data_IF_596441982823
#
_entry.id   IF_596441982823
#
_cell.length_a   1.000
_cell.length_b   1.000
_cell.length_c   1.000
_cell.angle_alpha   90.00
_cell.angle_beta   90.00
_cell.angle_gamma   90.00
#
_symmetry.space_group_name_H-M   'P 1'
#
loop_
_entity.id
_entity.type
_entity.pdbx_description
1 polymer ?
#
# COMPACT_ATOMS: atom_id res chain seq x y z
N UNK A 1 -21.81 -1.49 -12.01
CA UNK A 1 -21.18 -2.49 -11.05
C UNK A 1 -21.40 -3.88 -11.07
N UNK A 2 -21.04 -5.13 -11.18
CA UNK A 2 -21.48 -6.28 -11.55
C UNK A 2 -21.74 -6.70 -10.10
N UNK A 3 -23.12 -7.52 -10.16
CA UNK A 3 -23.76 -7.11 -8.95
C UNK A 3 -22.90 -8.29 -8.03
N UNK A 4 -21.84 -8.87 -8.68
CA UNK A 4 -21.26 -10.34 -7.91
C UNK A 4 -19.72 -9.19 -6.77
N UNK A 5 -19.62 -8.17 -7.12
CA UNK A 5 -18.76 -7.46 -6.05
C UNK A 5 -19.46 -6.49 -5.13
N UNK A 6 -21.36 -6.53 -5.41
CA UNK A 6 -21.16 -6.23 -4.15
C UNK A 6 -21.57 -7.13 -2.77
N UNK A 7 -21.76 -8.64 -2.90
CA UNK A 7 -21.40 -9.95 -2.34
C UNK A 7 -20.50 -9.63 -1.34
N UNK A 8 -20.47 -9.50 0.09
CA UNK A 8 -20.28 -10.34 0.47
C UNK A 8 -18.99 -11.64 0.77
N UNK A 9 -20.08 -12.52 0.26
CA UNK A 9 -19.44 -14.09 0.04
C UNK A 9 -18.47 -13.65 -0.82
N UNK A 10 -18.62 -13.64 -1.91
CA UNK A 10 -17.84 -13.02 -2.99
C UNK A 10 -15.70 -13.18 -2.56
N UNK A 11 -16.16 -11.73 -1.37
CA UNK A 11 -15.20 -11.35 -1.12
C UNK A 11 -14.30 -12.10 0.09
N UNK A 12 -14.93 -12.83 0.71
CA UNK A 12 -14.54 -13.77 1.36
C UNK A 12 -13.92 -15.14 1.01
N UNK A 13 -14.55 -15.64 -0.19
CA UNK A 13 -14.26 -16.36 -0.91
C UNK A 13 -12.75 -16.03 -1.49
N UNK A 14 -12.81 -14.69 -2.29
CA UNK A 14 -11.88 -14.25 -2.66
C UNK A 14 -10.33 -13.84 -1.72
N UNK A 15 -10.79 -13.50 -0.62
CA UNK A 15 -10.22 -13.27 0.43
C UNK A 15 -9.17 -14.73 0.94
N UNK A 16 -9.86 -16.03 1.17
CA UNK A 16 -9.59 -16.93 1.36
C UNK A 16 -8.51 -17.67 0.05
N UNK A 17 -8.99 -17.76 -1.33
CA UNK A 17 -8.03 -17.95 -1.79
C UNK A 17 -6.96 -17.37 -2.23
N UNK A 18 -6.95 -16.13 -2.35
CA UNK A 18 -5.63 -15.21 -2.58
C UNK A 18 -4.81 -15.73 -1.21
N UNK A 19 -5.16 -15.82 0.00
CA UNK A 19 -4.28 -16.06 1.30
C UNK A 19 -4.00 -17.60 1.47
N UNK A 20 -4.73 -18.48 0.87
CA UNK A 20 -3.93 -20.12 1.06
C UNK A 20 -3.24 -20.46 0.05
N UNK A 21 -3.67 -19.58 -1.43
CA UNK A 21 -2.74 -19.56 -2.14
C UNK A 21 -1.71 -18.31 -2.08
N UNK A 22 -1.14 -17.29 -0.99
CA UNK A 22 -0.04 -16.82 -0.35
C UNK A 22 0.45 -18.18 0.31
N UNK A 23 0.06 -18.92 1.26
CA UNK A 23 0.37 -19.52 1.91
C UNK A 23 1.29 -20.97 1.61
N UNK A 24 0.79 -21.33 -0.05
CA UNK A 24 1.69 -22.14 -0.44
C UNK A 24 3.26 -21.59 -1.14
N UNK A 25 3.14 -20.36 -1.41
CA UNK A 25 4.46 -19.48 -2.22
C UNK A 25 4.97 -18.70 -1.61
N UNK A 26 4.74 -17.91 -0.57
CA UNK A 26 5.30 -16.99 0.25
C UNK A 26 4.46 -16.61 1.51
N UNK A 27 5.02 -16.87 2.70
CA UNK A 27 4.66 -16.77 4.00
C UNK A 27 4.39 -14.95 4.51
N UNK A 28 5.72 -14.10 3.80
CA UNK A 28 5.50 -12.59 4.07
C UNK A 28 4.53 -12.03 4.01
N UNK A 29 4.15 -12.33 2.39
CA UNK A 29 2.67 -11.97 2.26
C UNK A 29 1.34 -12.20 2.76
N UNK A 30 1.47 -13.11 3.07
CA UNK A 30 0.12 -13.91 3.81
C UNK A 30 -0.38 -12.66 5.30
N UNK A 31 0.74 -12.08 5.80
CA UNK A 31 0.45 -10.73 6.79
C UNK A 31 -0.14 -10.32 6.33
N UNK A 32 0.41 -9.69 5.32
CA UNK A 32 0.21 -8.18 4.32
C UNK A 32 -1.54 -8.12 3.77
N UNK A 33 -1.61 -9.80 2.86
CA UNK A 33 -2.48 -9.88 2.83
C UNK A 33 -4.26 -10.12 3.51
N UNK A 34 -3.75 -10.63 4.45
CA UNK A 34 -4.75 -10.16 5.81
C UNK A 34 -5.18 -9.07 6.30
N UNK A 35 -3.83 -8.15 6.54
CA UNK A 35 -4.16 -6.97 7.08
C UNK A 35 -5.02 -6.04 5.72
N UNK A 36 -4.98 -6.58 4.59
CA UNK A 36 -5.21 -5.72 3.14
C UNK A 36 -6.80 -6.17 3.66
N UNK A 37 -7.49 -7.03 3.36
CA UNK A 37 -8.53 -7.97 3.48
C UNK A 37 -9.65 -7.64 4.39
N UNK A 38 -8.72 -7.08 5.70
CA UNK A 38 -9.55 -6.91 7.09
C UNK A 38 -9.90 -5.60 6.91
N UNK A 39 -8.62 -4.16 6.60
CA UNK A 39 -9.06 -2.86 6.72
C UNK A 39 -10.15 -2.98 5.08
N UNK A 40 -10.11 -3.66 4.48
CA UNK A 40 -11.20 -4.19 3.12
C UNK A 40 -12.85 -4.15 4.02
N UNK A 41 -12.64 -5.31 4.87
CA UNK A 41 -13.85 -5.58 5.48
C UNK A 41 -14.41 -4.94 7.01
N UNK A 42 -13.16 -3.73 7.56
CA UNK A 42 -13.67 -3.18 8.15
C UNK A 42 -14.70 -2.00 7.41
N UNK A 43 -14.09 -1.30 6.71
CA UNK A 43 -14.78 -0.19 5.43
C UNK A 43 -15.66 -0.41 4.82
N UNK A 44 -16.22 -1.93 4.51
CA UNK A 44 -17.06 -2.09 4.19
C UNK A 44 -18.22 -2.50 5.28
N UNK A 45 -18.12 -3.18 6.30
CA UNK A 45 -19.01 -3.46 7.05
C UNK A 45 -19.45 -2.21 7.95
N UNK A 46 -18.17 -0.86 7.97
CA UNK A 46 -18.67 0.36 8.68
C UNK A 46 -19.15 0.86 7.98
N UNK A 47 -19.68 0.99 6.71
CA UNK A 47 -20.18 1.31 5.51
C UNK A 47 -19.74 2.76 5.22
N UNK A 48 -18.39 2.65 5.91
CA UNK A 48 -17.47 3.86 5.03
C UNK A 48 -17.21 4.41 3.86
N UNK A 49 -17.50 3.49 2.84
CA UNK A 49 -17.69 3.30 0.96
C UNK A 49 -18.94 4.03 1.10
N UNK A 50 -19.41 3.93 1.89
CA UNK A 50 -20.52 4.80 1.34
C UNK A 50 -20.40 6.48 0.95
N UNK A 51 -19.30 7.07 1.92
CA UNK A 51 -18.98 8.45 1.39
C UNK A 51 -18.21 8.69 0.07
N UNK A 52 -17.85 7.60 -0.50
CA UNK A 52 -17.01 7.81 -2.07
C UNK A 52 -18.44 8.02 -3.43
N UNK A 53 -17.77 8.91 -4.03
CA UNK A 53 -18.85 8.65 -5.43
C UNK A 53 -18.62 7.76 -6.13
N UNK A 54 -19.23 7.47 -7.40
CA UNK A 54 -19.57 6.11 -8.08
C UNK A 54 -18.55 6.08 -8.89
N UNK A 55 -17.47 6.92 -9.61
CA UNK A 55 -16.20 6.33 -9.74
C UNK A 55 -14.97 6.13 -8.93
N UNK A 56 -15.17 7.06 -7.85
CA UNK A 56 -14.08 6.69 -6.91
C UNK A 56 -14.60 5.50 -5.76
N UNK A 57 -15.36 4.44 -5.74
CA UNK A 57 -16.23 3.17 -5.46
C UNK A 57 -15.08 2.67 -6.62
N UNK A 58 -15.80 2.68 -7.53
CA UNK A 58 -15.33 2.03 -8.48
C UNK A 58 -13.62 1.37 -8.45
N UNK A 59 -12.86 2.83 -8.19
CA UNK A 59 -11.80 2.70 -8.19
C UNK A 59 -10.93 1.94 -6.94
N UNK A 60 -11.84 2.08 -5.88
CA UNK A 60 -11.95 1.31 -4.27
C UNK A 60 -12.06 -0.08 -4.60
N UNK A 61 -12.85 -1.05 -5.14
CA UNK A 61 -13.62 -1.89 -6.04
C UNK A 61 -12.32 -2.65 -6.74
N UNK A 62 -12.17 -1.78 -7.18
CA UNK A 62 -11.06 -2.29 -8.82
C UNK A 62 -9.57 -2.81 -7.97
N UNK A 63 -9.61 -1.81 -7.15
CA UNK A 63 -7.96 -1.97 -6.82
C UNK A 63 -8.10 -2.92 -5.12
N UNK A 64 -9.52 -3.16 -4.32
CA UNK A 64 -9.13 -4.28 -3.29
C UNK A 64 -9.37 -5.52 -4.31
N UNK A 65 -9.61 -5.68 -6.00
CA UNK A 65 -9.58 -6.96 -6.39
C UNK A 65 -8.50 -7.25 -7.46
N UNK A 66 -7.61 -5.94 -7.87
CA UNK A 66 -6.64 -6.39 -8.30
C UNK A 66 -5.26 -6.18 -7.99
N UNK A 67 -5.49 -5.32 -7.28
CA UNK A 67 -3.93 -5.14 -6.04
C UNK A 67 -3.24 -6.45 -5.73
N UNK A 68 -3.88 -7.74 -4.72
CA UNK A 68 -3.56 -8.66 -4.52
C UNK A 68 -3.39 -9.80 -5.16
N UNK A 69 -4.13 -9.55 -6.01
CA UNK A 69 -3.63 -10.36 -7.91
C UNK A 69 -2.03 -10.25 -7.96
N UNK A 70 -2.28 -8.93 -8.31
CA UNK A 70 -0.86 -7.80 -9.03
C UNK A 70 0.28 -8.62 -7.69
N UNK A 71 0.55 -7.60 -6.79
CA UNK A 71 1.47 -8.52 -5.57
C UNK A 71 1.97 -9.73 -5.37
N UNK A 72 0.45 -10.67 -5.80
CA UNK A 72 1.13 -11.98 -5.61
C UNK A 72 1.45 -12.56 -6.68
N UNK A 73 1.48 -11.80 -7.82
CA UNK A 73 2.40 -12.47 -8.88
C UNK A 73 3.86 -12.11 -9.22
N UNK A 74 3.54 -10.67 -8.47
CA UNK A 74 4.77 -10.17 -8.76
C UNK A 74 6.10 -10.67 -7.55
N UNK A 75 5.85 -10.96 -6.76
CA UNK A 75 6.20 -11.55 -5.31
C UNK A 75 6.78 -12.93 -5.88
N UNK A 76 5.78 -13.44 -6.43
CA UNK A 76 6.20 -14.77 -7.09
C UNK A 76 6.72 -14.75 -8.41
N UNK A 77 6.99 -13.80 -8.91
CA UNK A 77 7.88 -14.04 -10.65
C UNK A 77 9.53 -13.67 -9.75
N UNK A 78 9.60 -12.81 -8.71
CA UNK A 78 10.60 -12.35 -7.49
C UNK A 78 11.43 -13.32 -7.08
N UNK A 79 10.71 -14.56 -6.38
CA UNK A 79 10.80 -15.38 -5.67
C UNK A 79 11.37 -16.57 -6.26
N UNK A 80 10.65 -16.94 -7.69
CA UNK A 80 10.86 -17.88 -8.61
C UNK A 80 11.67 -17.19 -9.52
N UNK A 81 12.41 -16.18 -9.96
CA UNK A 81 13.16 -15.63 -10.48
C UNK A 81 13.17 -16.07 -11.83
N UNK A 82 12.02 -15.83 -12.27
CA UNK A 82 10.85 -16.47 -13.76
C UNK A 82 11.71 -15.10 -14.83
N UNK A 83 12.12 -14.02 -14.17
CA UNK A 83 12.58 -13.19 -15.01
C UNK A 83 14.15 -13.25 -14.76
N UNK A 84 15.13 -13.62 -15.13
CA UNK A 84 16.71 -13.18 -14.94
C UNK A 84 16.45 -11.76 -14.31
N UNK A 85 17.98 -11.25 -13.31
CA UNK A 85 17.91 -10.45 -13.37
C UNK A 85 16.84 -9.07 -12.61
N UNK A 86 15.49 -9.34 -13.12
CA UNK A 86 14.56 -8.64 -12.50
C UNK A 86 14.42 -8.27 -11.24
N UNK A 87 14.93 -8.65 -9.84
CA UNK A 87 14.86 -8.49 -8.79
C UNK A 87 14.61 -6.63 -8.13
N UNK A 88 15.77 -6.29 -9.00
CA UNK A 88 16.05 -4.41 -8.62
C UNK A 88 14.79 -4.03 -9.52
N UNK A 89 14.09 -3.99 -10.52
CA UNK A 89 12.91 -3.50 -10.90
C UNK A 89 11.73 -4.01 -10.43
N UNK A 90 11.46 -4.96 -10.63
CA UNK A 90 10.22 -5.95 -9.96
C UNK A 90 10.17 -5.39 -8.92
N UNK A 91 11.09 -5.42 -7.74
CA UNK A 91 11.04 -4.93 -6.55
C UNK A 91 10.24 -3.56 -5.97
N UNK A 92 11.20 -2.00 -7.16
CA UNK A 92 10.43 -1.26 -6.94
C UNK A 92 9.20 -1.30 -7.46
N UNK A 93 9.12 -1.80 -8.52
CA UNK A 93 7.43 -1.91 -9.23
C UNK A 93 6.39 -2.34 -7.88
N UNK A 94 6.62 -3.28 -7.34
CA UNK A 94 5.59 -4.04 -5.91
C UNK A 94 5.35 -2.87 -5.35
N UNK A 95 6.90 -2.33 -4.33
CA UNK A 95 6.88 -1.15 -3.48
C UNK A 95 6.06 -0.16 -3.44
N UNK A 96 5.99 0.33 -4.64
CA UNK A 96 4.85 1.55 -5.28
C UNK A 96 3.82 1.17 -5.74
N UNK A 97 3.51 -0.47 -6.58
CA UNK A 97 2.47 -1.08 -6.65
C UNK A 97 1.18 -0.80 -5.66
N UNK A 98 2.05 -1.27 -4.55
CA UNK A 98 1.70 -1.62 -2.54
C UNK A 98 1.69 -0.06 -1.96
N UNK A 99 2.38 1.05 -2.35
CA UNK A 99 1.97 2.16 -1.80
C UNK A 99 0.61 2.71 -2.28
N UNK A 100 0.49 2.90 -3.87
CA UNK A 100 -0.76 3.40 -4.32
C UNK A 100 -1.97 2.48 -4.33
N UNK A 101 -1.68 1.54 -4.24
CA UNK A 101 -2.70 0.09 -3.57
C UNK A 101 -3.51 0.90 -1.78
N UNK A 102 -2.55 0.99 -0.85
CA UNK A 102 -2.85 1.13 0.30
C UNK A 102 -3.27 2.37 0.44
N UNK A 103 -2.77 3.60 -0.57
CA UNK A 103 -3.56 5.04 -0.23
C UNK A 103 -4.86 4.82 -1.28
N UNK A 104 -5.16 3.81 -1.77
CA UNK A 104 -6.78 4.23 -2.22
C UNK A 104 -7.14 3.20 -1.70
N UNK A 105 -7.20 1.85 -0.67
CA UNK A 105 -7.53 1.40 0.24
C UNK A 105 -8.00 2.19 1.08
N UNK A 106 -7.07 2.88 1.61
CA UNK A 106 -7.79 3.56 2.74
C UNK A 106 -8.18 5.22 2.29
N UNK A 107 -8.73 5.39 1.08
CA UNK A 107 -9.44 6.57 0.40
C UNK A 107 -10.84 7.10 1.37
N UNK A 108 -11.51 5.84 1.37
CA UNK A 108 -12.70 6.65 2.54
C UNK A 108 -12.41 6.95 4.11
N UNK A 109 -11.09 7.12 4.45
CA UNK A 109 -10.70 7.97 5.54
C UNK A 109 -10.44 8.50 5.45
N UNK A 110 -10.02 9.13 4.42
CA UNK A 110 -10.00 10.76 4.22
C UNK A 110 -10.58 11.32 3.33
N UNK A 111 -11.39 10.92 2.21
CA UNK A 111 -12.49 11.57 1.56
C UNK A 111 -12.80 12.59 1.35
N UNK A 112 -13.02 12.99 2.67
CA UNK A 112 -13.60 14.69 2.62
C UNK A 112 -12.69 15.32 2.72
N UNK A 113 -11.25 14.98 2.74
CA UNK A 113 -9.85 15.89 2.57
C UNK A 113 -9.51 15.92 0.85
N UNK A 114 -10.12 14.76 0.18
CA UNK A 114 -10.05 14.72 -1.38
C UNK A 114 -10.96 15.50 -1.94
N UNK A 115 -12.32 15.82 -1.42
CA UNK A 115 -12.95 16.45 -2.24
C UNK A 115 -12.59 17.88 -2.04
N UNK A 116 -12.17 18.27 -1.21
CA UNK A 116 -11.89 19.61 -0.49
C UNK A 116 -10.78 20.19 -1.57
N UNK A 117 -10.40 19.18 -2.22
CA UNK A 117 -8.51 19.30 -2.73
C UNK A 117 -8.82 19.83 -4.65
N UNK A 118 -7.58 20.46 -4.81
CA UNK A 118 -7.43 20.71 -6.47
C UNK A 118 -6.72 19.32 -7.36
N UNK A 119 -7.35 18.65 -8.05
CA UNK A 119 -6.69 17.91 -8.82
C UNK A 119 -5.15 17.82 -8.75
N UNK A 120 -4.58 18.46 -8.71
CA UNK A 120 -2.86 18.34 -8.27
C UNK A 120 -2.51 18.35 -6.89
N UNK A 121 -3.43 18.97 -5.79
CA UNK A 121 -3.39 18.89 -4.78
C UNK A 121 -3.78 17.38 -4.02
N UNK A 122 -4.72 17.14 -4.61
CA UNK A 122 -4.57 15.44 -4.76
C UNK A 122 -3.41 14.42 -4.87
N UNK A 123 -3.03 14.54 -6.07
CA UNK A 123 -1.66 13.99 -6.17
C UNK A 123 -0.80 14.14 -5.59
N UNK A 124 -0.22 15.38 -5.07
CA UNK A 124 1.03 15.40 -3.88
C UNK A 124 0.22 14.83 -2.65
N UNK A 125 -1.28 15.42 -2.08
CA UNK A 125 -1.33 14.56 -0.80
C UNK A 125 -1.16 12.82 -0.61
N UNK A 126 -1.22 12.44 -2.08
CA UNK A 126 -1.46 10.67 -2.55
C UNK A 126 0.03 10.65 -2.50
N UNK A 127 1.14 11.23 -3.25
CA UNK A 127 2.47 11.12 -3.24
C UNK A 127 3.16 11.61 -1.43
N UNK A 128 2.51 12.49 -0.76
CA UNK A 128 2.76 12.73 1.04
C UNK A 128 2.07 11.06 1.23
N UNK A 129 1.45 10.49 0.94
CA UNK A 129 1.10 9.02 1.55
C UNK A 129 1.83 8.29 1.42
N UNK A 130 1.66 7.68 0.10
CA UNK A 130 2.92 7.14 -0.44
C UNK A 130 4.45 7.21 -0.18
N UNK A 131 4.86 8.48 0.75
CA UNK A 131 6.33 8.41 1.02
C UNK A 131 5.99 7.96 2.96
N UNK A 132 4.59 9.04 3.59
CA UNK A 132 4.60 8.05 4.89
C UNK A 132 4.67 6.69 4.59
N UNK A 133 3.78 6.04 3.88
CA UNK A 133 4.11 4.47 4.25
C UNK A 133 5.10 3.63 3.71
N UNK A 134 5.68 4.54 3.08
CA UNK A 134 7.05 3.96 2.55
C UNK A 134 8.31 3.78 3.68
N UNK A 135 7.88 5.11 4.48
CA UNK A 135 8.72 5.30 6.17
C UNK A 135 8.49 4.46 7.03
N UNK A 136 7.02 4.32 6.98
CA UNK A 136 6.43 2.85 8.28
C UNK A 136 7.43 1.91 7.66
N UNK A 137 7.12 1.79 6.44
CA UNK A 137 7.85 0.26 5.89
C UNK A 137 9.48 -0.19 6.59
N UNK A 138 10.03 1.55 5.97
CA UNK A 138 11.52 1.19 6.34
C UNK A 138 11.58 1.49 7.95
N UNK A 139 10.97 2.14 8.46
CA UNK A 139 11.09 2.20 9.84
C UNK A 139 10.75 0.83 10.70
N UNK A 140 9.78 -0.03 9.98
CA UNK A 140 9.44 -1.55 10.20
C UNK A 140 10.47 -2.28 10.22
N UNK A 141 11.20 -2.12 8.83
CA UNK A 141 12.40 -2.93 8.35
C UNK A 141 13.79 -3.17 9.89
N UNK A 142 13.86 -1.69 9.64
CA UNK A 142 15.15 -0.75 10.84
C UNK A 142 15.00 -1.64 12.15
N UNK A 143 13.31 -1.60 12.67
CA UNK A 143 12.87 -2.04 13.58
C UNK A 143 13.26 -3.55 14.19
N UNK A 144 13.12 -4.19 13.07
CA UNK A 144 13.18 -5.84 13.13
C UNK A 144 14.41 -5.99 12.93
N UNK A 145 15.29 -5.45 11.93
CA UNK A 145 16.70 -5.72 11.82
C UNK A 145 17.26 -5.58 13.32
N UNK A 146 17.35 -4.36 13.88
CA UNK A 146 17.91 -4.13 15.31
C UNK A 146 17.52 -4.75 16.15
N UNK A 147 16.02 -4.89 16.93
CA UNK A 147 15.22 -5.70 18.11
C UNK A 147 15.14 -6.96 17.53
N UNK A 148 15.25 -7.77 16.55
CA UNK A 148 15.10 -9.14 16.07
C UNK A 148 16.29 -9.97 15.70
N UNK A 149 17.14 -9.19 15.76
CA UNK A 149 18.78 -9.74 15.51
C UNK A 149 18.88 -11.18 14.31
N UNK A 150 18.67 -11.27 13.33
CA UNK A 150 19.25 -12.37 12.41
C UNK A 150 20.90 -12.14 12.30
N UNK A 151 21.15 -12.99 12.76
CA UNK A 151 22.63 -13.33 12.97
C UNK A 151 23.33 -13.78 11.85
N UNK A 152 22.59 -13.37 10.68
CA UNK A 152 23.91 -13.95 9.47
C UNK A 152 23.64 -12.30 8.15
N UNK A 153 23.21 -11.36 8.50
CA UNK A 153 23.24 -10.49 6.99
C UNK A 153 24.05 -9.61 7.26
N UNK A 154 25.44 -9.52 7.83
CA UNK A 154 26.21 -8.41 7.63
C UNK A 154 26.40 -7.69 6.44
N UNK A 155 26.17 -8.37 5.01
CA UNK A 155 26.22 -8.17 3.89
C UNK A 155 25.28 -6.85 3.80
N UNK A 156 24.03 -7.15 4.78
CA UNK A 156 22.64 -6.42 4.55
C UNK A 156 22.84 -4.50 5.21
N UNK A 157 24.12 -4.59 6.36
CA UNK A 157 24.23 -3.84 7.31
C UNK A 157 24.95 -2.28 6.49
N UNK A 158 25.70 -2.81 4.95
CA UNK A 158 26.19 -1.20 3.99
C UNK A 158 24.65 -0.16 3.46
N UNK A 159 23.73 -1.22 3.39
CA UNK A 159 22.43 -0.44 3.09
C UNK A 159 22.19 0.81 3.48
N UNK A 160 22.35 -0.03 5.27
CA UNK A 160 21.90 1.01 6.61
C UNK A 160 21.60 2.59 6.79
N UNK A 161 23.08 3.45 6.07
CA UNK A 161 22.88 4.36 5.60
C UNK A 161 21.60 5.10 4.91
N UNK A 162 21.56 4.29 3.78
CA UNK A 162 20.59 4.80 2.42
C UNK A 162 19.36 4.64 3.42
N UNK A 163 19.05 3.88 4.16
CA UNK A 163 17.70 3.61 4.73
C UNK A 163 17.20 4.77 5.67
N UNK A 164 18.57 5.28 6.48
CA UNK A 164 18.02 6.35 7.23
C UNK A 164 17.79 7.62 6.21
N UNK A 165 18.71 7.94 5.32
CA UNK A 165 18.47 8.81 4.33
C UNK A 165 17.40 8.54 3.84
N UNK A 166 17.08 7.66 2.89
CA UNK A 166 15.37 7.64 2.29
C UNK A 166 14.03 7.92 3.10
N UNK A 167 14.32 7.48 4.32
CA UNK A 167 13.46 7.64 5.18
C UNK A 167 13.47 9.19 5.88
N UNK A 168 14.62 9.87 5.85
CA UNK A 168 14.84 11.51 5.89
C UNK A 168 13.85 12.03 4.64
N UNK A 169 14.44 12.11 3.75
CA UNK A 169 13.88 12.46 2.15
C UNK A 169 12.35 12.59 2.48
N UNK A 170 11.86 11.01 2.04
CA UNK A 170 10.90 10.89 2.49
C UNK A 170 9.58 11.84 3.30
N UNK A 171 10.12 11.56 4.94
CA UNK A 171 9.40 12.10 5.54
C UNK A 171 9.77 13.94 5.48
N UNK A 172 10.57 14.67 5.22
CA UNK A 172 10.85 16.01 4.57
C UNK A 172 10.08 16.33 3.08
N UNK A 173 10.06 15.40 2.16
CA UNK A 173 9.02 15.15 0.66
C UNK A 173 7.70 15.10 1.13
N UNK A 174 7.67 14.40 2.15
CA UNK A 174 5.59 14.34 2.43
C UNK A 174 5.34 15.64 3.18
N UNK A 175 6.18 15.97 4.03
CA UNK A 175 5.74 17.48 5.03
C UNK A 175 5.31 18.68 4.99
N UNK A 176 6.61 18.58 3.22
CA UNK A 176 6.82 19.98 2.63
C UNK A 176 5.55 20.05 1.46
N UNK A 177 4.77 18.42 1.26
CA UNK A 177 3.99 18.73 0.14
C UNK A 177 2.40 19.12 1.47
N UNK A 178 2.45 18.21 2.15
CA UNK A 178 1.26 18.94 2.52
C UNK A 178 1.14 20.30 3.59
N UNK A 179 2.73 20.86 3.55
CA UNK A 179 2.91 22.35 4.12
C UNK A 179 2.20 23.13 2.88
N UNK A 180 2.86 22.79 1.65
CA UNK A 180 2.57 23.64 0.08
C UNK A 180 0.51 23.13 0.10
N UNK A 181 0.45 21.78 0.35
CA UNK A 181 -1.60 21.89 0.51
C UNK A 181 -2.00 22.44 1.32
N UNK A 182 -1.50 23.10 2.59
CA UNK A 182 -2.11 23.68 3.79
C UNK A 182 -1.99 25.40 3.66
N UNK A 183 -0.59 25.61 2.75
CA UNK A 183 -0.85 26.71 2.55
C UNK A 183 -1.93 27.63 1.15
N UNK A 184 -1.62 26.45 0.19
CA UNK A 184 -2.49 26.85 -0.54
C UNK A 184 -4.35 26.65 -0.19
N UNK A 185 -4.70 25.91 0.92
CA UNK A 185 -6.19 25.87 0.89
C UNK A 185 -6.03 26.87 1.64
N UNK A 186 -6.60 28.48 1.01
CA UNK A 186 -7.39 29.19 2.23
C UNK A 186 -8.07 28.72 3.30
N UNK A 187 -7.82 28.84 4.43
CA UNK A 187 -8.60 28.92 4.72
C UNK A 187 -10.38 29.44 4.56
N UNK A 188 -11.24 28.65 4.76
CA UNK A 188 -12.78 28.05 4.75
C UNK A 188 -13.24 29.57 5.44
#
# INVERSE_FOLDING_TARGET
MVNTFKSNVFWIIFASLVISFSLTVFSNWVLLGCIWFAVFFIFRLSNLEKNLSVSEHKLYIVTAFVFPIIETSLTWMIQKNIIPYSWFWLNRLEHFCSAVGVSIILLPMYINIWHSLKWWQNLVFILGLVCLIGNFNEFFEFFLRVCCQPISDSKFALYYSDTIYDMGVNLIGAFVGFLIIKLNVRAL
#
